data_IF_454963996910
#
_entry.id   IF_454963996910
#
_cell.length_a   1.000
_cell.length_b   1.000
_cell.length_c   1.000
_cell.angle_alpha   90.00
_cell.angle_beta   90.00
_cell.angle_gamma   90.00
#
_symmetry.space_group_name_H-M   'P 1'
#
loop_
_entity.id
_entity.type
_entity.pdbx_description
1 polymer ?
#
# COMPACT_ATOMS: atom_id res chain seq x y z
N UNK A 1 -12.34 -18.99 13.38
CA UNK A 1 -13.41 -19.03 14.42
C UNK A 1 -14.13 -17.78 14.00
N UNK A 2 -15.48 -17.94 13.80
CA UNK A 2 -16.75 -16.94 13.86
C UNK A 2 -17.43 -16.87 15.43
N UNK A 3 -17.32 -15.23 15.16
CA UNK A 3 -18.17 -14.05 15.93
C UNK A 3 -19.43 -13.68 15.87
N UNK A 4 -20.35 -13.60 16.35
CA UNK A 4 -21.65 -13.21 16.03
C UNK A 4 -21.52 -11.39 16.44
N UNK A 5 -21.82 -10.51 15.43
CA UNK A 5 -22.12 -9.38 15.88
C UNK A 5 -23.70 -8.70 15.78
N UNK A 6 -23.76 -8.20 16.44
CA UNK A 6 -25.16 -7.33 16.45
C UNK A 6 -24.95 -5.83 16.59
N UNK A 7 -25.99 -5.03 15.01
CA UNK A 7 -25.69 -3.67 15.01
C UNK A 7 -27.63 -3.66 14.92
N UNK A 8 -27.57 -1.76 15.32
CA UNK A 8 -28.84 -1.43 14.94
C UNK A 8 -28.38 -0.81 13.50
N UNK A 9 -29.16 -0.75 12.80
CA UNK A 9 -29.35 -0.39 11.25
C UNK A 9 -30.77 -0.01 11.06
N UNK A 10 -31.08 1.24 10.04
CA UNK A 10 -32.12 1.63 9.63
C UNK A 10 -33.15 0.15 8.79
N UNK A 11 -34.47 0.32 9.24
CA UNK A 11 -34.89 -0.98 8.28
C UNK A 11 -35.01 -1.00 7.00
N UNK A 12 -35.10 0.10 6.70
CA UNK A 12 -35.32 0.72 4.98
C UNK A 12 -33.87 0.17 4.15
N UNK A 13 -32.92 0.29 4.57
CA UNK A 13 -31.52 0.09 4.50
C UNK A 13 -31.02 -1.17 4.43
N UNK A 14 -31.98 -1.95 5.50
CA UNK A 14 -31.63 -3.58 5.62
C UNK A 14 -32.21 -3.94 4.53
N UNK A 15 -33.60 -3.54 4.31
CA UNK A 15 -34.15 -4.17 3.42
C UNK A 15 -33.35 -4.23 1.70
N UNK A 16 -33.68 -3.12 1.65
CA UNK A 16 -32.36 -2.48 0.15
C UNK A 16 -31.10 -3.61 0.34
N UNK A 17 -30.54 -3.60 1.49
CA UNK A 17 -29.23 -4.61 1.05
C UNK A 17 -29.83 -6.00 1.49
N UNK A 18 -30.45 -6.40 1.51
CA UNK A 18 -31.08 -7.91 1.40
C UNK A 18 -31.27 -7.84 0.09
N UNK A 19 -31.86 -7.18 -0.71
CA UNK A 19 -32.12 -7.04 -2.27
C UNK A 19 -31.34 -7.24 -3.05
N UNK A 20 -30.11 -6.26 -2.67
CA UNK A 20 -28.71 -6.39 -3.14
C UNK A 20 -27.99 -7.80 -3.00
N UNK A 21 -28.06 -8.17 -1.95
CA UNK A 21 -27.23 -9.50 -2.05
C UNK A 21 -27.73 -10.74 -2.38
N UNK A 22 -29.57 -10.91 -2.66
CA UNK A 22 -30.09 -11.49 -3.32
C UNK A 22 -30.07 -11.69 -4.94
N UNK A 23 -29.67 -10.22 -5.18
CA UNK A 23 -29.45 -9.93 -6.65
C UNK A 23 -27.84 -10.22 -7.25
N UNK A 24 -26.70 -10.38 -6.03
CA UNK A 24 -25.34 -10.96 -5.92
C UNK A 24 -25.58 -12.36 -5.67
N UNK A 25 -26.22 -12.55 -5.70
CA UNK A 25 -26.32 -14.38 -5.10
C UNK A 25 -25.61 -14.66 -3.91
N UNK A 26 -25.57 -13.60 -2.81
CA UNK A 26 -24.55 -13.85 -1.77
C UNK A 26 -25.51 -13.90 -0.27
N UNK A 27 -25.19 -14.34 0.39
CA UNK A 27 -25.50 -13.73 2.02
C UNK A 27 -25.21 -12.30 2.00
N UNK A 28 -26.33 -11.88 3.19
CA UNK A 28 -25.94 -10.46 3.48
C UNK A 28 -24.74 -10.16 4.72
N UNK A 29 -24.94 -11.39 5.27
CA UNK A 29 -23.00 -12.04 6.13
C UNK A 29 -22.19 -12.05 5.48
N UNK A 30 -22.11 -12.52 4.52
CA UNK A 30 -21.32 -12.64 3.37
C UNK A 30 -20.72 -11.41 2.87
N UNK A 31 -21.56 -10.36 2.42
CA UNK A 31 -21.31 -9.27 1.65
C UNK A 31 -21.01 -7.79 2.69
N UNK A 32 -20.98 -8.19 4.33
CA UNK A 32 -20.94 -7.38 5.41
C UNK A 32 -19.38 -7.82 5.64
N UNK A 33 -19.18 -9.17 5.58
CA UNK A 33 -17.56 -10.17 5.99
C UNK A 33 -17.10 -9.28 5.12
N UNK A 34 -16.87 -9.32 3.53
CA UNK A 34 -16.42 -9.02 2.41
C UNK A 34 -15.76 -7.41 2.83
N UNK A 35 -17.09 -6.77 2.73
CA UNK A 35 -16.80 -4.97 3.01
C UNK A 35 -16.09 -4.86 3.87
N UNK A 36 -16.30 -5.55 5.35
CA UNK A 36 -15.11 -5.16 6.62
C UNK A 36 -13.83 -5.56 6.09
N UNK A 37 -13.66 -6.94 5.58
CA UNK A 37 -12.09 -7.30 4.83
C UNK A 37 -11.69 -6.38 4.00
N UNK A 38 -12.34 -5.58 3.04
CA UNK A 38 -11.81 -4.18 2.31
C UNK A 38 -11.33 -3.23 2.92
N UNK A 39 -12.35 -2.84 4.21
CA UNK A 39 -11.85 -1.69 4.70
C UNK A 39 -10.76 -2.03 5.62
N UNK A 40 -10.55 -3.56 6.42
CA UNK A 40 -9.56 -3.80 7.29
C UNK A 40 -8.19 -4.20 6.51
N UNK A 41 -8.15 -4.66 5.19
CA UNK A 41 -7.46 -4.95 4.34
C UNK A 41 -6.36 -3.67 3.68
N UNK A 42 -6.91 -2.49 3.12
CA UNK A 42 -6.27 -1.11 3.22
C UNK A 42 -4.94 -1.12 4.52
N UNK A 43 -5.32 -1.58 5.74
CA UNK A 43 -3.87 -1.67 6.75
C UNK A 43 -3.17 -2.58 6.75
N UNK A 44 -2.40 -2.91 5.81
CA UNK A 44 -0.86 -2.05 6.09
C UNK A 44 -0.85 -1.30 5.16
N UNK A 45 -0.67 -0.57 6.20
CA UNK A 45 0.89 0.76 5.87
C UNK A 45 1.63 0.55 4.26
N UNK A 46 0.48 1.65 2.95
CA UNK A 46 1.90 1.95 2.60
C UNK A 46 3.08 1.58 3.05
N UNK A 47 3.74 0.64 1.94
CA UNK A 47 4.98 0.09 2.52
C UNK A 47 5.61 1.74 1.71
N UNK A 48 6.08 2.47 2.89
CA UNK A 48 6.29 3.99 2.09
C UNK A 48 7.37 3.95 1.10
N UNK A 49 7.68 4.22 0.03
CA UNK A 49 9.08 3.79 -0.87
C UNK A 49 9.93 4.27 0.25
N UNK A 50 9.98 5.06 1.02
CA UNK A 50 11.06 4.79 2.04
C UNK A 50 11.70 3.85 2.95
N UNK A 51 10.78 2.99 3.08
CA UNK A 51 10.83 1.89 3.59
C UNK A 51 11.14 0.62 3.21
N UNK A 52 11.07 0.75 1.37
CA UNK A 52 12.31 -0.18 0.92
C UNK A 52 13.16 0.03 0.71
N UNK A 53 13.54 2.11 0.33
CA UNK A 53 14.81 2.62 0.24
C UNK A 53 14.99 2.17 1.24
N UNK A 54 15.33 2.16 2.00
CA UNK A 54 16.09 1.78 3.62
C UNK A 54 16.66 0.32 3.51
N UNK A 55 15.73 -0.65 3.16
CA UNK A 55 16.12 -1.58 3.10
C UNK A 55 17.18 -2.20 1.83
N UNK A 56 17.42 -0.99 0.55
CA UNK A 56 18.36 -1.05 0.14
C UNK A 56 19.76 -1.06 0.33
N UNK A 57 20.47 -2.13 0.67
CA UNK A 57 22.09 -2.07 0.92
C UNK A 57 22.57 -1.43 -0.04
N UNK A 58 22.94 -0.89 -1.22
CA UNK A 58 23.75 -0.13 -1.83
C UNK A 58 24.78 -0.59 -2.42
N UNK A 59 25.39 -1.72 -3.37
CA UNK A 59 26.44 -2.21 -3.50
C UNK A 59 27.38 -1.24 -3.38
N UNK A 60 28.53 -1.81 -2.45
CA UNK A 60 29.63 -1.05 -2.62
C UNK A 60 30.35 -0.73 -3.90
N UNK A 61 30.14 -1.52 -4.82
CA UNK A 61 31.09 -1.31 -5.91
C UNK A 61 30.52 -0.62 -6.85
N UNK A 62 29.17 -0.15 -6.71
CA UNK A 62 28.34 1.13 -7.53
C UNK A 62 28.53 2.69 -6.53
N UNK A 63 28.34 2.11 -5.41
CA UNK A 63 28.88 3.72 -4.84
C UNK A 63 30.39 3.82 -5.26
N UNK A 64 31.66 3.07 -5.18
CA UNK A 64 32.75 3.24 -5.35
C UNK A 64 32.82 4.07 -6.63
N UNK A 65 32.34 3.35 -7.82
CA UNK A 65 32.28 3.86 -9.38
C UNK A 65 31.81 5.15 -9.46
N UNK A 66 30.58 5.58 -8.42
CA UNK A 66 30.45 6.68 -8.49
C UNK A 66 30.90 7.80 -8.07
N UNK A 67 31.80 7.44 -6.94
CA UNK A 67 32.50 8.33 -6.19
C UNK A 67 33.78 8.87 -7.36
N UNK A 68 34.00 8.23 -7.78
CA UNK A 68 35.45 7.93 -9.02
C UNK A 68 34.83 8.79 -10.21
N UNK A 69 33.90 8.51 -10.64
CA UNK A 69 32.79 9.54 -11.83
C UNK A 69 32.28 11.04 -11.51
N UNK A 70 32.30 11.18 -10.34
CA UNK A 70 32.30 12.38 -9.63
C UNK A 70 33.27 13.21 -9.33
N UNK A 71 34.43 12.87 -8.90
CA UNK A 71 35.74 13.31 -8.82
C UNK A 71 36.39 13.59 -10.24
N UNK A 72 35.80 12.40 -11.29
CA UNK A 72 36.42 12.77 -12.58
C UNK A 72 36.00 13.88 -12.93
N UNK A 73 34.96 14.47 -12.87
CA UNK A 73 34.01 15.58 -13.30
C UNK A 73 33.87 16.59 -12.63
N UNK A 74 34.52 16.67 -11.36
CA UNK A 74 35.26 17.37 -10.19
C UNK A 74 36.57 18.27 -11.08
N UNK A 75 37.04 16.90 -11.82
CA UNK A 75 38.75 17.49 -12.07
C UNK A 75 38.67 17.92 -13.24
N UNK A 76 37.38 18.02 -13.95
CA UNK A 76 37.45 18.52 -15.32
C UNK A 76 37.10 20.30 -15.09
N UNK A 77 35.74 20.31 -14.44
CA UNK A 77 35.65 21.33 -13.90
C UNK A 77 36.91 22.97 -13.25
N UNK A 78 37.72 21.78 -11.91
CA UNK A 78 38.84 22.65 -12.12
C UNK A 78 39.89 22.81 -13.18
N UNK A 79 39.90 21.75 -14.60
CA UNK A 79 40.49 22.38 -15.67
C UNK A 79 39.58 23.68 -16.50
N UNK A 80 38.32 23.56 -16.13
CA UNK A 80 37.35 24.87 -17.11
C UNK A 80 37.15 25.85 -16.12
N UNK A 81 38.15 26.37 -15.43
CA UNK A 81 37.94 27.64 -14.39
C UNK A 81 38.83 28.63 -15.30
N UNK A 82 38.40 29.40 -15.85
CA UNK A 82 38.58 30.16 -16.17
C UNK A 82 39.62 29.83 -17.52
#
# INVERSE_FOLDING_TARGET
>A
MKTKLNITIEDGLLERAKVYALKKQVSLSSLIEEYLKTVVYVSPIQKNMLDMVDRLHPDPKIIAESHQKTSFYEGQKRKQGF
#
